data_IF_575926769629
#
_entry.id   IF_575926769629
#
_cell.length_a   1.000
_cell.length_b   1.000
_cell.length_c   1.000
_cell.angle_alpha   90.00
_cell.angle_beta   90.00
_cell.angle_gamma   90.00
#
_symmetry.space_group_name_H-M   'P 1'
#
loop_
_entity.id
_entity.type
_entity.pdbx_description
1 polymer ?
#
# COMPACT_ATOMS: atom_id res chain seq x y z
N UNK A 1 4.89 3.32 1.95
CA UNK A 1 4.14 3.90 3.21
C UNK A 1 4.66 4.48 3.94
N UNK A 2 4.05 5.46 4.73
CA UNK A 2 4.39 6.49 5.74
C UNK A 2 4.12 5.26 7.13
N UNK A 3 5.33 5.68 7.50
CA UNK A 3 5.24 5.24 9.09
C UNK A 3 5.44 5.97 10.08
N UNK A 4 5.18 5.74 11.03
CA UNK A 4 5.00 6.91 12.42
C UNK A 4 6.49 7.68 12.61
N UNK A 5 7.75 6.76 11.86
CA UNK A 5 8.71 8.05 12.80
C UNK A 5 9.26 8.60 11.44
N UNK A 6 8.75 8.48 10.11
CA UNK A 6 8.92 8.72 8.73
C UNK A 6 8.02 10.16 8.87
N UNK A 7 7.00 9.65 9.98
CA UNK A 7 5.64 11.32 9.56
C UNK A 7 6.73 12.22 10.75
N UNK A 8 7.25 11.83 11.44
CA UNK A 8 8.06 12.40 12.57
C UNK A 8 9.20 13.30 12.04
N UNK A 9 9.56 12.85 11.48
CA UNK A 9 10.97 13.37 10.40
C UNK A 9 10.27 14.36 9.73
N UNK A 10 9.23 14.43 8.86
CA UNK A 10 8.68 15.03 8.05
C UNK A 10 8.53 16.41 8.99
N UNK A 11 7.39 16.54 9.75
CA UNK A 11 7.75 17.46 10.92
C UNK A 11 8.46 17.93 11.34
N UNK A 12 9.51 17.90 12.04
CA UNK A 12 10.52 17.87 12.27
C UNK A 12 11.72 19.05 11.44
N UNK A 13 11.91 18.47 10.04
CA UNK A 13 12.14 18.94 8.54
C UNK A 13 11.37 20.44 8.52
N UNK A 14 9.66 20.25 8.75
CA UNK A 14 9.49 21.14 8.24
C UNK A 14 9.91 22.50 9.39
N UNK A 15 9.49 21.91 10.37
CA UNK A 15 9.89 22.88 11.29
C UNK A 15 10.70 23.55 11.12
N UNK A 16 12.43 23.12 10.84
CA UNK A 16 13.23 23.73 10.95
C UNK A 16 13.81 24.76 9.47
N UNK A 17 12.64 23.87 8.31
CA UNK A 17 12.67 24.63 7.04
C UNK A 17 12.13 25.92 7.64
N UNK A 18 11.11 25.90 7.84
CA UNK A 18 9.82 27.42 7.56
C UNK A 18 10.23 28.51 9.34
N UNK A 19 11.22 27.49 10.18
CA UNK A 19 11.55 27.94 11.34
C UNK A 19 10.70 28.55 12.45
N UNK A 20 9.75 27.54 12.12
CA UNK A 20 8.59 27.84 13.04
C UNK A 20 8.21 26.28 13.92
N UNK A 21 8.18 26.66 15.27
CA UNK A 21 7.60 25.57 15.93
C UNK A 21 6.20 25.03 16.13
N UNK A 22 5.45 25.64 15.15
CA UNK A 22 4.02 24.96 15.07
C UNK A 22 4.21 23.61 14.02
N UNK A 23 3.10 22.90 14.44
CA UNK A 23 3.36 21.65 13.58
C UNK A 23 3.10 21.61 12.15
N UNK A 24 4.40 20.50 11.40
CA UNK A 24 4.58 20.96 10.29
C UNK A 24 5.00 22.34 9.92
N UNK A 25 5.88 22.91 10.51
CA UNK A 25 6.26 24.42 10.29
C UNK A 25 4.54 25.61 10.00
N UNK A 26 3.60 24.99 10.01
CA UNK A 26 2.56 26.19 10.14
C UNK A 26 1.95 26.18 8.70
N UNK A 27 2.74 24.55 7.86
CA UNK A 27 1.97 24.17 6.61
C UNK A 27 0.86 23.92 6.99
N UNK A 28 -0.51 24.11 5.65
CA UNK A 28 -1.54 23.01 5.67
C UNK A 28 -1.07 21.73 5.41
N UNK A 29 -1.14 20.62 5.80
CA UNK A 29 -1.10 19.46 5.36
C UNK A 29 -2.52 18.57 5.38
N UNK A 30 -2.35 17.99 4.12
CA UNK A 30 -3.56 16.79 3.86
C UNK A 30 -3.02 15.21 3.42
N UNK A 31 -3.77 14.57 4.69
CA UNK A 31 -3.21 13.13 4.06
C UNK A 31 -4.15 11.98 3.17
N UNK A 32 -3.72 11.67 2.55
CA UNK A 32 -4.79 10.43 1.84
C UNK A 32 -3.88 8.84 1.66
N UNK A 33 -5.12 7.78 2.30
CA UNK A 33 -4.64 6.58 2.34
C UNK A 33 -5.35 5.91 2.27
N UNK A 34 -5.54 4.68 2.20
CA UNK A 34 -6.26 3.33 3.15
C UNK A 34 -5.57 2.22 4.04
N UNK A 35 -6.07 2.21 4.90
CA UNK A 35 -5.71 1.80 6.59
C UNK A 35 -6.02 -0.11 6.72
N UNK A 36 -6.68 -0.55 5.58
CA UNK A 36 -6.70 -1.76 5.26
C UNK A 36 -5.72 -2.21 4.09
N UNK A 37 -4.72 -1.50 3.51
CA UNK A 37 -3.43 -2.08 2.52
C UNK A 37 -2.63 -2.40 3.33
N UNK A 38 -1.16 -2.51 3.01
CA UNK A 38 -0.26 -3.41 3.13
C UNK A 38 0.52 -2.05 4.81
N UNK A 39 1.16 -2.42 5.54
CA UNK A 39 1.74 -2.11 6.76
C UNK A 39 3.02 -1.18 6.02
N UNK A 40 3.49 0.04 6.88
CA UNK A 40 4.82 0.68 6.75
C UNK A 40 5.90 -0.53 6.66
N UNK A 41 6.63 -0.34 6.10
CA UNK A 41 7.96 -1.29 6.11
C UNK A 41 8.61 -1.18 7.10
N UNK A 42 9.31 -2.09 8.56
CA UNK A 42 10.50 -1.56 9.37
C UNK A 42 9.32 -0.39 10.49
N UNK A 43 8.33 0.20 10.31
CA UNK A 43 8.04 1.14 10.79
C UNK A 43 6.32 0.48 11.48
N UNK A 44 6.20 1.82 12.20
CA UNK A 44 4.82 1.33 12.64
C UNK A 44 3.46 1.80 12.37
N UNK A 45 2.22 1.68 12.12
CA UNK A 45 1.34 3.02 11.77
C UNK A 45 1.30 4.25 12.11
N UNK A 46 1.03 5.50 11.67
CA UNK A 46 0.81 6.99 12.12
C UNK A 46 -0.37 6.70 13.10
N UNK A 47 -1.32 6.19 13.53
CA UNK A 47 -1.99 5.60 14.09
C UNK A 47 -2.02 4.76 15.63
N UNK A 48 -0.90 3.92 15.21
CA UNK A 48 -0.77 3.06 16.77
C UNK A 48 -0.33 4.15 18.08
N UNK A 49 -1.55 3.92 19.21
CA UNK A 49 -0.74 4.32 20.18
C UNK A 49 0.64 3.21 20.63
N UNK A 50 1.62 3.91 21.68
CA UNK A 50 2.21 2.79 22.16
C UNK A 50 1.69 2.27 23.74
N UNK A 51 0.97 1.27 23.69
CA UNK A 51 0.94 0.66 24.78
C UNK A 51 1.44 0.14 26.08
N UNK A 52 2.65 1.21 26.28
CA UNK A 52 3.47 0.95 27.13
C UNK A 52 3.45 2.19 28.22
N UNK A 53 3.33 1.25 29.35
CA UNK A 53 2.77 2.67 30.52
C UNK A 53 3.75 3.16 31.21
N UNK A 54 4.43 4.06 29.94
CA UNK A 54 5.48 5.05 30.05
C UNK A 54 5.23 6.00 28.85
N UNK A 55 3.60 5.86 28.53
CA UNK A 55 2.95 6.52 27.86
C UNK A 55 2.80 8.08 27.97
N UNK A 56 4.23 8.87 27.87
CA UNK A 56 4.11 10.46 27.98
C UNK A 56 3.80 10.93 26.17
N UNK A 57 4.01 9.73 25.41
CA UNK A 57 3.86 10.47 24.11
C UNK A 57 2.79 9.19 23.36
N UNK A 58 1.60 10.16 23.06
CA UNK A 58 0.74 9.98 22.46
C UNK A 58 1.46 10.31 20.63
N UNK A 59 0.97 9.90 19.88
CA UNK A 59 1.20 9.54 18.72
C UNK A 59 0.40 11.80 18.22
N UNK A 60 1.03 12.96 18.83
CA UNK A 60 0.50 13.93 18.70
C UNK A 60 0.36 14.82 17.74
N UNK A 61 1.16 13.96 16.10
CA UNK A 61 0.85 14.59 15.00
C UNK A 61 -0.23 14.41 14.41
N UNK A 62 -0.67 12.74 14.43
CA UNK A 62 -2.08 12.16 14.02
C UNK A 62 -3.48 12.69 14.67
N UNK A 63 -2.95 13.33 16.30
CA UNK A 63 -4.88 13.82 17.09
C UNK A 63 -4.71 15.08 15.77
N UNK A 64 -3.81 16.04 15.42
CA UNK A 64 -4.19 17.28 14.84
C UNK A 64 -5.11 17.29 13.54
N UNK A 65 -4.99 16.02 12.88
CA UNK A 65 -6.15 15.52 11.64
C UNK A 65 -7.04 15.36 11.73
N UNK A 66 -8.28 15.86 10.89
CA UNK A 66 -9.46 15.38 10.82
C UNK A 66 -10.16 14.58 9.79
N UNK A 67 -10.39 12.80 10.28
CA UNK A 67 -10.80 12.18 9.07
C UNK A 67 -11.91 12.48 8.04
N UNK A 68 -11.88 11.92 6.80
CA UNK A 68 -13.40 12.20 5.84
C UNK A 68 -13.09 10.90 5.39
N UNK A 69 -13.67 10.28 5.44
CA UNK A 69 -14.09 8.58 4.58
C UNK A 69 -14.61 8.75 2.88
N UNK A 70 -14.15 8.41 2.02
CA UNK A 70 -14.85 8.35 1.08
C UNK A 70 -15.06 6.51 0.80
N UNK A 71 -16.88 6.84 0.37
CA UNK A 71 -17.63 5.49 0.65
C UNK A 71 -18.08 5.15 -0.48
N UNK A 72 -17.47 5.61 -2.01
CA UNK A 72 -18.11 5.21 -3.61
C UNK A 72 -16.41 4.23 -3.72
N UNK A 73 -17.12 3.26 -4.37
CA UNK A 73 -15.53 2.22 -5.48
C UNK A 73 -15.57 2.71 -6.56
N UNK A 74 -14.48 3.35 -7.21
CA UNK A 74 -14.56 4.26 -8.23
C UNK A 74 -14.11 3.13 -9.50
N UNK A 75 -13.14 1.90 -9.04
CA UNK A 75 -12.11 1.43 -10.36
C UNK A 75 -13.24 0.43 -10.45
N UNK A 76 -13.77 -0.45 -9.88
CA UNK A 76 -14.30 -1.59 -10.01
C UNK A 76 -16.10 -1.10 -10.13
N UNK A 77 -16.58 0.18 -10.98
CA UNK A 77 -17.88 0.58 -10.88
C UNK A 77 -18.57 -0.54 -11.30
N UNK A 78 -18.27 -0.61 -12.58
CA UNK A 78 -19.47 -1.54 -13.35
C UNK A 78 -19.55 -3.23 -12.98
N UNK A 79 -18.54 -3.74 -12.00
CA UNK A 79 -18.40 -4.98 -11.41
C UNK A 79 -18.72 -4.77 -9.66
N UNK A 80 -20.37 -4.30 -9.48
CA UNK A 80 -20.34 -4.39 -7.61
C UNK A 80 -19.82 -5.87 -7.26
N UNK A 81 -20.69 -6.76 -7.53
CA UNK A 81 -19.79 -8.17 -6.91
C UNK A 81 -18.18 -8.38 -6.54
N UNK A 82 -17.77 -7.58 -7.30
CA UNK A 82 -15.99 -8.19 -7.09
C UNK A 82 -15.99 -6.99 -6.31
N UNK A 83 -16.41 -5.90 -6.61
CA UNK A 83 -15.92 -4.33 -5.93
C UNK A 83 -16.17 -5.00 -4.42
N UNK A 84 -17.41 -5.71 -3.93
CA UNK A 84 -18.13 -5.90 -2.45
C UNK A 84 -16.88 -6.98 -2.10
N UNK A 85 -16.34 -8.34 -2.93
CA UNK A 85 -15.56 -9.26 -2.68
C UNK A 85 -14.31 -8.92 -2.01
N UNK A 86 -13.73 -7.56 -3.10
CA UNK A 86 -12.38 -6.75 -2.81
C UNK A 86 -12.41 -5.98 -1.50
N UNK A 87 -13.62 -5.02 -0.88
CA UNK A 87 -13.84 -4.82 0.17
C UNK A 87 -13.67 -5.78 1.54
N UNK A 88 -14.41 -6.88 1.25
CA UNK A 88 -14.65 -8.02 2.18
C UNK A 88 -13.64 -8.46 2.87
N UNK A 89 -12.60 -9.06 1.52
CA UNK A 89 -11.32 -9.36 1.54
C UNK A 89 -10.46 -8.00 2.50
N UNK A 90 -10.40 -7.18 2.27
CA UNK A 90 -9.82 -5.91 2.81
C UNK A 90 -10.07 -6.00 4.56
N UNK A 91 -11.31 -6.00 4.54
CA UNK A 91 -11.65 -6.09 6.01
C UNK A 91 -10.63 -7.52 6.62
N UNK A 92 -10.90 -8.41 6.32
CA UNK A 92 -10.86 -9.95 6.67
C UNK A 92 -12.08 -10.02 6.92
N UNK A 93 -13.24 -10.05 6.14
CA UNK A 93 -14.96 -10.26 6.34
C UNK A 93 -15.49 -11.28 5.55
N UNK A 94 -14.54 -11.91 4.43
CA UNK A 94 -14.72 -12.73 3.18
C UNK A 94 -16.06 -13.53 3.72
N UNK A 95 -16.97 -13.50 3.03
CA UNK A 95 -18.33 -14.73 2.96
C UNK A 95 -17.94 -15.68 1.90
N UNK A 96 -18.29 -16.80 1.77
CA UNK A 96 -18.40 -18.31 0.48
C UNK A 96 -18.87 -17.68 -0.49
N UNK A 97 -19.75 -17.01 -1.31
CA UNK A 97 -19.90 -16.28 -2.06
C UNK A 97 -18.21 -15.80 -2.51
N UNK A 98 -17.71 -14.69 -2.09
CA UNK A 98 -16.55 -13.83 -1.67
C UNK A 98 -15.43 -14.39 -2.43
N UNK A 99 -15.16 -15.70 -1.65
CA UNK A 99 -13.99 -16.59 -1.83
C UNK A 99 -14.54 -17.59 -3.18
N UNK A 100 -15.93 -17.72 -3.15
CA UNK A 100 -16.30 -18.96 -4.68
C UNK A 100 -15.38 -17.60 -5.50
N UNK A 101 -15.77 -16.46 -5.65
CA UNK A 101 -16.08 -15.25 -6.89
C UNK A 101 -15.06 -15.04 -6.90
N UNK A 102 -13.78 -15.27 -5.53
CA UNK A 102 -12.13 -15.11 -6.82
C UNK A 102 -11.35 -16.41 -6.89
N UNK A 103 -12.04 -17.36 -6.79
CA UNK A 103 -11.66 -18.85 -6.96
C UNK A 103 -11.75 -18.92 -8.06
N UNK A 104 -12.94 -18.43 -8.71
CA UNK A 104 -13.60 -18.81 -10.35
C UNK A 104 -12.10 -17.94 -11.12
N UNK A 105 -11.60 -16.92 -10.49
CA UNK A 105 -10.28 -16.53 -11.10
C UNK A 105 -9.34 -17.16 -11.33
N UNK A 106 -8.94 -18.38 -10.50
CA UNK A 106 -7.85 -18.65 -10.64
C UNK A 106 -7.81 -19.32 -11.99
N UNK A 107 -6.66 -19.05 -13.09
CA UNK A 107 -5.92 -19.23 -13.92
C UNK A 107 -5.32 -20.48 -13.99
N UNK A 108 -5.46 -21.66 -14.74
CA UNK A 108 -4.58 -22.58 -14.79
C UNK A 108 -2.71 -22.21 -15.65
N UNK A 109 -1.71 -22.04 -15.22
CA UNK A 109 -0.21 -22.03 -15.66
C UNK A 109 -0.14 -21.55 -17.14
N UNK A 110 -0.58 -23.13 -17.78
CA UNK A 110 -0.49 -23.09 -19.39
C UNK A 110 -1.13 -21.60 -19.79
N UNK A 111 -2.48 -21.06 -19.25
CA UNK A 111 -3.17 -19.83 -19.69
C UNK A 111 -2.46 -18.69 -19.02
N UNK A 112 -1.74 -18.70 -17.90
CA UNK A 112 -1.03 -17.57 -17.24
C UNK A 112 0.63 -17.62 -18.50
N UNK A 113 0.48 -18.09 -19.26
CA UNK A 113 2.15 -18.23 -19.76
C UNK A 113 1.29 -17.66 -21.56
N UNK A 114 0.31 -17.49 -21.37
CA UNK A 114 -0.78 -17.27 -23.08
C UNK A 114 -0.88 -15.44 -22.87
N UNK A 115 -0.88 -15.43 -21.28
CA UNK A 115 -1.56 -13.64 -21.37
C UNK A 115 0.27 -13.07 -21.24
N UNK A 116 0.78 -13.09 -22.04
CA UNK A 116 1.94 -12.26 -21.86
C UNK A 116 1.95 -10.63 -21.70
N UNK A 117 1.03 -10.00 -21.94
CA UNK A 117 1.08 -8.42 -21.66
C UNK A 117 0.69 -8.31 -20.05
N UNK A 118 -0.14 -9.42 -19.49
CA UNK A 118 -0.60 -9.07 -18.33
C UNK A 118 0.21 -8.57 -17.15
N UNK A 119 0.13 -7.61 -16.31
CA UNK A 119 1.05 -7.75 -15.16
C UNK A 119 0.83 -8.51 -13.95
N UNK A 120 2.14 -9.10 -13.58
CA UNK A 120 2.02 -10.20 -12.85
C UNK A 120 2.62 -9.27 -11.31
N UNK A 121 2.10 -9.92 -10.14
CA UNK A 121 2.21 -8.99 -9.04
C UNK A 121 2.89 -10.47 -7.70
N UNK A 122 3.83 -10.55 -7.43
CA UNK A 122 4.66 -10.92 -6.53
C UNK A 122 4.81 -10.86 -5.14
N UNK A 123 4.91 -11.44 -4.28
CA UNK A 123 4.65 -11.59 -2.71
C UNK A 123 6.26 -11.26 -2.39
N UNK A 124 7.93 -11.31 -3.11
CA UNK A 124 8.57 -10.72 -2.84
C UNK A 124 9.50 -10.34 -4.15
N UNK A 125 10.45 -9.64 -4.05
CA UNK A 125 11.80 -9.07 -4.99
C UNK A 125 12.27 -10.30 -5.34
N UNK A 126 13.01 -11.26 -4.80
CA UNK A 126 13.41 -12.28 -5.67
C UNK A 126 12.59 -12.83 -6.26
N UNK A 127 11.29 -12.83 -6.20
CA UNK A 127 10.04 -13.95 -7.28
C UNK A 127 10.25 -12.82 -8.72
N UNK A 128 10.31 -11.55 -8.42
CA UNK A 128 9.71 -10.72 -8.96
C UNK A 128 11.21 -10.14 -10.13
N UNK A 129 12.05 -10.70 -9.60
CA UNK A 129 13.36 -10.58 -10.16
C UNK A 129 13.76 -11.96 -11.23
N UNK A 130 13.29 -12.95 -10.78
CA UNK A 130 13.36 -14.89 -11.54
C UNK A 130 11.83 -14.28 -12.32
N UNK A 131 11.03 -13.79 -12.19
CA UNK A 131 10.06 -14.01 -13.54
C UNK A 131 10.75 -12.88 -14.34
N UNK A 132 11.29 -11.63 -14.18
CA UNK A 132 11.72 -10.42 -15.34
C UNK A 132 12.89 -10.56 -15.87
N UNK A 133 13.58 -11.75 -15.49
CA UNK A 133 14.78 -12.00 -16.15
C UNK A 133 14.46 -13.23 -16.75
N UNK A 134 13.39 -14.27 -16.55
CA UNK A 134 12.73 -15.20 -17.87
C UNK A 134 11.94 -14.49 -19.01
N UNK A 135 11.59 -13.14 -18.32
CA UNK A 135 10.97 -12.38 -19.61
C UNK A 135 11.68 -11.68 -20.60
N UNK A 136 12.63 -11.24 -20.01
CA UNK A 136 13.62 -10.11 -20.64
C UNK A 136 14.49 -11.33 -21.61
N UNK A 137 14.97 -12.88 -21.21
CA UNK A 137 15.74 -13.49 -22.13
C UNK A 137 14.40 -14.11 -23.08
N UNK A 138 13.53 -14.13 -23.05
CA UNK A 138 12.38 -14.31 -24.19
C UNK A 138 12.47 -13.38 -25.19
N UNK A 139 12.60 -12.44 -24.69
CA UNK A 139 12.54 -11.01 -25.56
C UNK A 139 13.75 -10.97 -26.61
N UNK A 140 13.49 -11.25 -27.79
CA UNK A 140 14.57 -11.29 -28.93
C UNK A 140 15.62 -10.47 -29.09
N UNK A 141 15.67 -9.77 -28.45
CA UNK A 141 16.32 -8.27 -28.23
C UNK A 141 17.52 -8.40 -27.67
N UNK A 142 18.44 -7.23 -28.55
CA UNK A 142 19.90 -6.85 -27.47
C UNK A 142 19.71 -6.34 -26.08
N UNK A 143 20.45 -7.17 -25.18
CA UNK A 143 20.36 -7.12 -24.08
C UNK A 143 21.65 -5.84 -23.19
N UNK A 144 21.15 -4.75 -22.91
CA UNK A 144 22.26 -3.95 -22.43
C UNK A 144 22.71 -3.89 -20.74
N UNK A 145 23.66 -5.08 -19.99
CA UNK A 145 23.90 -5.07 -18.37
C UNK A 145 24.98 -3.64 -18.14
N UNK A 146 23.83 -3.09 -17.09
CA UNK A 146 24.61 -2.01 -16.05
C UNK A 146 25.44 -2.39 -14.90
N UNK A 147 26.21 -2.28 -14.54
CA UNK A 147 26.84 -2.66 -13.63
C UNK A 147 26.61 -1.56 -12.37
N UNK A 148 26.45 -1.53 -11.28
CA UNK A 148 26.02 -0.32 -10.06
C UNK A 148 27.82 -0.68 -10.00
#
# INVERSE_FOLDING_TARGET
>A
MVGFTMFQQVDACLQQIMKSKEPFGGISIIVLGDFNQLRPVGDKYIFQFNNSYNALVDNPLWSLFELFELTEIMRQKDDKAFAIALSNIAKGMMILEDINLLKSRIVSNENLEIMGDAIRVFRSNAEVDAYSTKVLASLNTEVAIVNA
#
